data_IF_395655070407
#
_entry.id   IF_395655070407
#
_cell.length_a   1.000
_cell.length_b   1.000
_cell.length_c   1.000
_cell.angle_alpha   90.00
_cell.angle_beta   90.00
_cell.angle_gamma   90.00
#
_symmetry.space_group_name_H-M   'P 1'
#
loop_
_entity.id
_entity.type
_entity.pdbx_description
1 polymer ?
#
# COMPACT_ATOMS: atom_id res chain seq x y z
N UNK A 1 -9.04 -49.68 8.47
CA UNK A 1 -7.88 -48.68 8.38
C UNK A 1 -8.94 -47.39 8.32
N UNK A 2 -8.62 -46.94 9.79
CA UNK A 2 -9.69 -45.74 10.50
C UNK A 2 -9.25 -44.62 9.54
N UNK A 3 -9.93 -43.95 8.74
CA UNK A 3 -9.35 -42.09 7.93
C UNK A 3 -10.08 -41.61 8.72
N UNK A 4 -9.79 -41.69 10.06
CA UNK A 4 -9.80 -40.34 10.77
C UNK A 4 -8.88 -39.20 10.48
N UNK A 5 -9.47 -38.05 9.94
CA UNK A 5 -8.46 -36.98 9.50
C UNK A 5 -7.68 -36.55 10.63
N UNK A 6 -6.74 -36.27 11.05
CA UNK A 6 -6.39 -35.30 12.31
C UNK A 6 -7.53 -34.50 12.42
N UNK A 7 -7.73 -33.69 13.85
CA UNK A 7 -8.95 -32.89 14.04
C UNK A 7 -7.96 -31.65 13.53
N UNK A 8 -8.19 -31.55 12.37
CA UNK A 8 -7.88 -30.17 11.41
C UNK A 8 -9.02 -28.80 12.12
N UNK A 9 -8.26 -27.91 13.18
CA UNK A 9 -9.45 -27.24 13.58
C UNK A 9 -9.84 -26.04 12.44
N UNK A 10 -11.43 -26.54 12.21
CA UNK A 10 -12.19 -26.14 11.26
C UNK A 10 -12.02 -24.38 11.51
N UNK A 11 -11.24 -23.69 10.78
CA UNK A 11 -11.09 -22.36 10.94
C UNK A 11 -12.37 -21.74 9.65
N UNK A 12 -13.36 -21.93 10.47
CA UNK A 12 -14.52 -21.41 9.45
C UNK A 12 -14.71 -20.01 9.54
N UNK A 13 -13.54 -19.30 8.51
CA UNK A 13 -13.52 -17.93 8.92
C UNK A 13 -14.12 -17.23 7.43
N UNK A 14 -15.07 -15.83 8.04
CA UNK A 14 -16.07 -15.20 6.70
C UNK A 14 -14.96 -14.35 5.99
N UNK A 15 -15.12 -14.02 4.96
CA UNK A 15 -14.65 -13.16 3.80
C UNK A 15 -14.34 -11.77 4.82
N UNK A 16 -15.37 -11.41 5.84
CA UNK A 16 -15.14 -9.77 5.82
C UNK A 16 -13.84 -10.27 7.01
N UNK A 17 -13.43 -11.45 7.37
CA UNK A 17 -12.35 -10.85 8.43
C UNK A 17 -10.94 -10.92 7.79
N UNK A 18 -10.88 -11.47 6.21
CA UNK A 18 -9.34 -10.75 5.63
C UNK A 18 -8.90 -9.28 5.51
N UNK A 19 -7.95 -8.87 5.22
CA UNK A 19 -7.97 -7.59 5.10
C UNK A 19 -8.54 -6.40 6.23
N UNK A 20 -9.06 -6.70 7.41
CA UNK A 20 -9.10 -5.93 8.78
C UNK A 20 -8.29 -4.80 8.47
N UNK A 21 -6.87 -4.79 8.57
CA UNK A 21 -5.55 -3.82 8.94
C UNK A 21 -5.58 -2.95 7.80
N UNK A 22 -5.79 -1.72 7.47
CA UNK A 22 -5.68 -1.04 6.16
C UNK A 22 -4.17 -0.33 6.16
N UNK A 23 -3.08 -0.49 7.16
CA UNK A 23 -1.90 -0.02 7.51
C UNK A 23 -0.93 -1.66 7.57
N UNK A 24 -1.42 -2.44 6.85
CA UNK A 24 -0.79 -3.63 6.77
C UNK A 24 -0.36 -4.01 4.82
N UNK A 25 0.42 -3.63 5.09
CA UNK A 25 0.95 -4.23 3.30
C UNK A 25 1.83 -5.18 3.35
N UNK A 26 1.83 -5.97 2.52
CA UNK A 26 1.79 -7.44 2.21
C UNK A 26 2.71 -7.56 1.36
N UNK A 27 3.78 -8.39 1.23
CA UNK A 27 4.69 -8.40 0.22
C UNK A 27 5.51 -9.92 0.26
N UNK A 28 5.99 -10.29 -0.89
CA UNK A 28 6.31 -12.05 -0.98
C UNK A 28 7.48 -12.32 0.11
N UNK A 29 7.95 -11.67 0.58
CA UNK A 29 9.14 -11.83 1.71
C UNK A 29 8.71 -11.38 3.21
N UNK A 30 8.18 -10.22 3.50
CA UNK A 30 7.95 -9.46 4.39
C UNK A 30 6.19 -8.85 4.66
N UNK A 31 5.90 -8.73 5.59
CA UNK A 31 4.87 -7.61 5.87
C UNK A 31 5.03 -6.84 6.52
N UNK A 32 4.63 -5.59 6.11
CA UNK A 32 4.92 -3.90 6.49
C UNK A 32 3.67 -3.51 7.18
N UNK A 33 3.94 -2.86 8.19
CA UNK A 33 3.09 -1.74 8.86
C UNK A 33 3.66 -0.60 8.28
N UNK A 34 2.88 0.03 7.33
CA UNK A 34 2.66 1.77 6.87
C UNK A 34 3.34 2.70 7.84
N UNK A 35 2.60 2.40 8.98
CA UNK A 35 3.09 3.33 9.83
C UNK A 35 3.16 2.24 11.09
N UNK A 36 4.82 2.03 11.89
CA UNK A 36 5.41 3.24 11.32
C UNK A 36 6.39 2.98 10.41
N UNK A 37 6.32 1.99 9.55
CA UNK A 37 6.78 1.49 8.41
C UNK A 37 8.28 -0.11 8.76
N UNK A 38 7.86 -0.47 9.81
CA UNK A 38 8.48 -2.01 10.01
C UNK A 38 7.98 -2.66 9.48
N UNK A 39 8.70 -3.43 9.25
CA UNK A 39 8.81 -4.91 8.48
C UNK A 39 8.79 -5.81 9.36
N UNK A 40 7.95 -7.04 9.05
CA UNK A 40 8.02 -8.48 9.67
C UNK A 40 7.65 -9.76 9.10
N UNK A 41 7.87 -10.68 9.04
CA UNK A 41 7.51 -12.15 9.43
C UNK A 41 5.95 -12.22 8.70
N UNK A 42 5.55 -13.02 7.86
CA UNK A 42 3.86 -13.05 7.59
C UNK A 42 3.79 -14.14 8.40
N UNK A 43 2.87 -13.44 8.96
CA UNK A 43 1.65 -14.33 9.76
C UNK A 43 0.78 -15.36 9.89
N UNK A 44 0.35 -15.80 9.60
CA UNK A 44 -0.65 -16.99 9.07
C UNK A 44 -2.11 -16.77 10.02
N UNK A 45 -2.02 -16.39 11.16
CA UNK A 45 -2.88 -16.09 11.78
C UNK A 45 -3.85 -14.51 11.72
N UNK A 46 -3.10 -13.67 10.76
CA UNK A 46 -3.75 -12.63 10.39
C UNK A 46 -3.95 -12.43 9.08
N UNK A 47 -5.16 -12.43 8.46
CA UNK A 47 -5.76 -13.00 7.62
C UNK A 47 -5.71 -11.80 6.81
N UNK A 48 -4.96 -11.70 5.48
CA UNK A 48 -4.35 -11.23 4.36
C UNK A 48 -4.41 -12.22 3.01
N UNK A 49 -5.70 -11.36 2.20
CA UNK A 49 -6.10 -12.07 0.86
C UNK A 49 -5.09 -10.88 0.02
N UNK A 50 -4.79 -9.75 -0.16
CA UNK A 50 -3.90 -8.96 -0.66
C UNK A 50 -2.52 -8.69 -0.61
N UNK A 51 -1.36 -8.82 -1.81
CA UNK A 51 0.00 -8.27 -2.15
C UNK A 51 0.39 -7.99 -2.83
N UNK A 52 1.57 -7.78 -2.39
CA UNK A 52 1.91 -6.81 -3.71
C UNK A 52 3.06 -7.98 -4.18
N UNK A 53 3.36 -7.80 -5.54
CA UNK A 53 4.27 -8.36 -6.23
C UNK A 53 5.85 -8.68 -6.32
N UNK A 54 6.41 -7.80 -5.34
CA UNK A 54 7.58 -7.46 -5.37
C UNK A 54 8.14 -7.69 -3.99
N UNK A 55 9.56 -8.14 -4.00
CA UNK A 55 10.11 -8.24 -2.28
C UNK A 55 10.42 -6.87 -2.03
N UNK A 56 10.11 -6.80 -0.04
CA UNK A 56 10.10 -5.64 -0.10
C UNK A 56 11.91 -5.66 0.28
N UNK A 57 12.27 -4.59 0.39
CA UNK A 57 14.11 -4.31 0.68
C UNK A 57 14.15 -2.43 1.03
N UNK A 58 13.99 -2.52 2.37
CA UNK A 58 14.73 -1.26 3.02
C UNK A 58 15.52 -0.39 2.67
N UNK A 59 16.67 -1.07 1.63
CA UNK A 59 17.84 -0.05 1.17
C UNK A 59 17.73 -0.09 -0.06
N UNK A 60 16.50 -0.33 -0.98
CA UNK A 60 16.26 -0.31 -2.13
C UNK A 60 16.53 1.44 -2.70
N UNK A 61 17.27 1.30 -3.28
CA UNK A 61 17.24 2.71 -4.29
C UNK A 61 16.71 2.66 -5.76
N UNK A 62 15.92 3.51 -6.42
CA UNK A 62 15.05 3.94 -7.24
C UNK A 62 15.72 4.32 -8.36
N UNK A 63 16.35 4.87 -8.45
CA UNK A 63 17.53 5.97 -9.41
C UNK A 63 16.93 6.12 -10.85
N UNK A 64 16.14 5.24 -11.50
CA UNK A 64 15.30 5.70 -12.50
C UNK A 64 14.05 5.76 -12.12
N UNK A 65 13.33 5.48 -11.46
CA UNK A 65 11.98 6.35 -10.82
C UNK A 65 12.03 7.77 -10.28
N UNK A 66 13.47 7.91 -9.42
CA UNK A 66 13.76 9.54 -9.14
C UNK A 66 14.08 10.26 -10.11
N UNK A 67 14.93 10.02 -11.38
CA UNK A 67 15.05 10.44 -12.15
C UNK A 67 13.52 10.73 -13.17
N UNK A 68 12.80 9.62 -13.43
CA UNK A 68 11.39 10.20 -13.77
C UNK A 68 10.52 10.86 -13.08
N UNK A 69 10.45 11.12 -11.46
CA UNK A 69 9.75 11.77 -11.01
C UNK A 69 10.40 13.47 -11.13
N UNK A 70 11.87 13.56 -11.00
CA UNK A 70 12.51 15.01 -11.45
C UNK A 70 12.02 15.34 -12.88
N UNK A 71 11.94 14.40 -14.06
CA UNK A 71 11.48 14.74 -14.85
C UNK A 71 10.21 15.44 -15.51
N UNK A 72 9.23 14.38 -14.96
CA UNK A 72 7.72 14.97 -15.36
C UNK A 72 7.27 15.69 -14.54
N UNK A 73 7.87 16.48 -13.10
CA UNK A 73 7.80 17.48 -12.27
C UNK A 73 8.66 18.75 -12.51
N UNK A 74 9.67 18.62 -13.64
CA UNK A 74 10.55 19.69 -13.55
C UNK A 74 11.16 20.12 -12.50
N UNK A 75 11.47 19.01 -11.74
CA UNK A 75 12.57 19.07 -9.96
C UNK A 75 11.65 20.19 -9.15
N UNK A 76 10.89 19.89 -8.96
CA UNK A 76 9.59 20.75 -8.16
C UNK A 76 9.42 19.50 -6.78
N UNK A 77 10.40 19.83 -6.00
CA UNK A 77 10.32 19.42 -4.62
C UNK A 77 9.04 19.28 -3.99
N UNK A 78 8.41 20.12 -3.97
CA UNK A 78 6.96 20.78 -3.34
C UNK A 78 5.79 19.32 -3.94
N UNK A 79 5.91 19.19 -5.25
CA UNK A 79 5.25 18.55 -5.79
C UNK A 79 5.60 16.82 -5.79
N UNK A 80 6.90 16.85 -5.98
CA UNK A 80 7.09 15.47 -5.64
C UNK A 80 6.79 14.82 -4.32
N UNK A 81 6.94 15.79 -3.56
CA UNK A 81 7.01 15.27 -2.30
C UNK A 81 5.23 14.69 -2.12
N UNK A 82 4.69 16.16 -2.41
CA UNK A 82 3.11 15.85 -2.58
C UNK A 82 2.85 14.57 -3.31
N UNK A 83 2.70 14.35 -4.65
CA UNK A 83 2.13 12.88 -4.83
C UNK A 83 3.13 11.81 -4.30
N UNK A 84 4.48 11.62 -3.83
CA UNK A 84 4.80 10.81 -2.62
C UNK A 84 3.87 10.82 -1.69
N UNK A 85 3.31 11.84 -1.11
CA UNK A 85 2.48 10.99 0.13
C UNK A 85 0.85 10.46 -0.16
N UNK A 86 0.15 11.26 -1.78
CA UNK A 86 -0.76 10.69 -2.26
C UNK A 86 -0.62 9.19 -2.54
N UNK A 87 0.97 8.95 -2.72
CA UNK A 87 0.69 7.24 -3.63
C UNK A 87 1.02 6.48 -1.80
N UNK A 88 1.58 7.03 -0.70
CA UNK A 88 1.71 6.90 0.42
C UNK A 88 0.12 6.23 1.00
N UNK A 89 -0.54 7.24 0.85
CA UNK A 89 -1.70 7.42 1.05
C UNK A 89 -2.75 5.86 0.52
N UNK A 90 -2.90 5.89 -1.29
CA UNK A 90 -3.18 5.24 -1.43
C UNK A 90 -3.04 3.23 -1.14
N UNK A 91 -1.72 3.27 -0.96
CA UNK A 91 -1.30 1.99 0.30
C UNK A 91 -1.85 1.39 0.98
N UNK A 92 -2.76 2.42 1.86
CA UNK A 92 -3.74 1.77 2.96
C UNK A 92 -4.89 1.97 2.25
N UNK A 93 -5.59 2.16 0.83
CA UNK A 93 -6.93 1.55 0.55
C UNK A 93 -7.72 2.60 1.00
N UNK A 94 -7.84 3.48 2.03
CA UNK A 94 -8.21 4.31 2.97
C UNK A 94 -9.14 5.19 2.21
N UNK A 95 -10.56 5.07 1.97
CA UNK A 95 -11.65 6.51 1.12
C UNK A 95 -11.86 7.53 2.14
N UNK A 96 -11.73 7.68 3.48
CA UNK A 96 -11.69 8.24 4.68
C UNK A 96 -11.09 9.79 4.51
N UNK A 97 -10.38 10.30 3.80
CA UNK A 97 -10.25 11.61 3.59
C UNK A 97 -11.36 12.27 2.38
N UNK A 98 -12.48 11.56 1.46
CA UNK A 98 -13.07 11.96 0.89
C UNK A 98 -12.33 12.82 -0.48
N UNK A 99 -10.86 12.42 -0.56
CA UNK A 99 -10.31 13.15 -1.56
C UNK A 99 -10.03 12.67 -3.14
N UNK A 100 -10.20 13.42 -3.75
CA UNK A 100 -9.66 13.15 -5.39
C UNK A 100 -9.11 13.48 -5.71
N UNK A 101 -7.58 13.08 -6.33
CA UNK A 101 -6.65 13.34 -6.76
C UNK A 101 -6.29 13.51 -8.37
N UNK A 102 -6.10 14.34 -8.73
CA UNK A 102 -6.48 14.96 -10.22
C UNK A 102 -4.95 15.61 -10.38
N UNK A 103 -4.30 14.43 -11.53
CA UNK A 103 -3.34 14.55 -11.89
C UNK A 103 -3.43 15.30 -13.27
N UNK A 104 -3.17 16.12 -13.76
CA UNK A 104 -3.38 16.77 -15.19
C UNK A 104 -2.18 17.52 -15.34
N UNK A 105 -1.71 17.57 -16.46
CA UNK A 105 -0.67 17.91 -17.22
C UNK A 105 -1.31 19.27 -17.92
N UNK A 106 -0.94 20.51 -17.39
CA UNK A 106 -1.19 21.51 -17.72
C UNK A 106 0.30 22.63 -17.76
N UNK A 107 0.46 23.05 -18.43
CA UNK A 107 1.98 24.18 -18.48
C UNK A 107 1.50 24.98 -17.29
N UNK A 108 0.81 24.80 -16.26
CA UNK A 108 0.42 25.67 -14.67
C UNK A 108 -0.16 24.29 -14.02
N UNK A 109 0.66 24.08 -12.97
CA UNK A 109 0.39 23.37 -11.62
C UNK A 109 -0.92 24.17 -11.04
N UNK A 110 -2.19 23.91 -11.12
CA UNK A 110 -3.06 23.96 -10.08
C UNK A 110 -3.80 22.78 -10.08
N UNK A 111 -3.30 22.03 -8.54
CA UNK A 111 -3.83 20.74 -8.33
C UNK A 111 -4.85 21.17 -7.09
N UNK A 112 -6.82 20.83 -7.27
CA UNK A 112 -7.76 21.21 -6.79
C UNK A 112 -8.02 19.53 -6.07
N UNK A 113 -7.92 20.08 -4.42
CA UNK A 113 -8.24 18.66 -3.79
C UNK A 113 -9.80 18.91 -3.49
N UNK A 114 -10.63 18.40 -4.72
CA UNK A 114 -11.97 18.45 -4.18
C UNK A 114 -12.37 17.73 -3.13
N UNK A 115 -12.47 18.07 -1.86
CA UNK A 115 -13.34 17.78 -0.49
C UNK A 115 -14.87 17.35 -0.97
N UNK A 116 -15.16 16.07 -1.30
CA UNK A 116 -16.77 16.12 -0.97
C UNK A 116 -16.71 16.49 0.54
N UNK A 117 -17.77 17.73 0.89
CA UNK A 117 -18.42 17.31 2.13
C UNK A 117 -20.15 16.62 2.00
#
# INVERSE_FOLDING_TARGET
MDWKRPHGIDRTVSLNDFDKDPMLLAAPNQWIYLQPGYAFDPDPSILVSKSITTDYCAKSLCPNFDAFLNGIFESDRSLIDYVQRVIGYSLTGSTSEQCLFILIRLSQWQIHICKYD
#
